data_IF_109778829192
#
_entry.id   IF_109778829192
#
_cell.length_a   1.000
_cell.length_b   1.000
_cell.length_c   1.000
_cell.angle_alpha   90.00
_cell.angle_beta   90.00
_cell.angle_gamma   90.00
#
_symmetry.space_group_name_H-M   'P 1'
#
loop_
_entity.id
_entity.type
_entity.pdbx_description
1 polymer ?
#
# COMPACT_ATOMS: atom_id res chain seq x y z
N UNK A 1 8.58 -5.71 21.91
CA UNK A 1 9.22 -4.51 21.49
C UNK A 1 10.68 -3.55 22.26
N UNK A 2 11.02 -3.88 23.27
CA UNK A 2 12.23 -2.72 24.27
C UNK A 2 13.19 -3.19 23.31
N UNK A 3 13.60 -4.72 23.22
CA UNK A 3 15.06 -4.96 23.02
C UNK A 3 15.59 -5.19 21.64
N UNK A 4 14.51 -5.00 20.84
CA UNK A 4 14.93 -4.74 19.45
C UNK A 4 15.10 -3.07 19.38
N UNK A 5 14.23 -2.80 19.50
CA UNK A 5 14.57 -1.29 19.80
C UNK A 5 15.97 -0.65 20.37
N UNK A 6 16.42 -1.57 21.57
CA UNK A 6 17.78 -1.13 22.23
C UNK A 6 18.59 -1.58 21.22
N UNK A 7 18.52 -2.74 20.61
CA UNK A 7 19.83 -3.63 19.92
C UNK A 7 19.96 -2.86 18.76
N UNK A 8 18.81 -2.66 18.05
CA UNK A 8 18.59 -1.31 16.63
C UNK A 8 18.41 -0.36 16.62
N UNK A 9 19.26 0.48 17.86
CA UNK A 9 19.34 2.13 18.27
C UNK A 9 19.27 2.66 17.18
N UNK A 10 20.78 2.53 16.36
CA UNK A 10 20.71 3.31 14.84
C UNK A 10 19.97 3.02 14.18
N UNK A 11 19.32 2.12 13.72
CA UNK A 11 18.45 1.94 12.59
C UNK A 11 17.33 2.62 12.84
N UNK A 12 17.14 2.70 14.38
CA UNK A 12 15.62 3.83 15.00
C UNK A 12 16.19 5.12 14.79
N UNK A 13 17.18 5.94 15.06
CA UNK A 13 17.86 7.02 15.11
C UNK A 13 17.75 7.38 13.53
N UNK A 14 18.63 6.47 12.74
CA UNK A 14 18.30 6.85 11.18
C UNK A 14 16.64 6.58 11.04
N UNK A 15 15.71 6.13 11.01
CA UNK A 15 14.33 6.38 10.34
C UNK A 15 13.71 7.66 11.24
N UNK A 16 14.50 7.95 12.47
CA UNK A 16 13.58 9.08 13.06
C UNK A 16 14.08 10.31 12.48
N UNK A 17 15.27 10.42 12.28
CA UNK A 17 16.03 11.42 11.38
C UNK A 17 15.59 12.11 9.84
N UNK A 18 15.32 10.41 8.93
CA UNK A 18 14.66 10.39 7.89
C UNK A 18 13.07 11.13 7.95
N UNK A 19 12.52 10.58 9.18
CA UNK A 19 11.12 11.10 9.18
C UNK A 19 10.77 13.20 9.61
N UNK A 20 12.09 13.14 10.02
CA UNK A 20 12.14 14.91 10.10
C UNK A 20 12.85 15.37 9.31
N UNK A 21 13.41 14.59 8.29
CA UNK A 21 13.62 15.29 7.01
C UNK A 21 12.81 15.46 5.66
N UNK A 22 12.03 14.26 5.72
CA UNK A 22 10.66 14.17 4.67
C UNK A 22 9.86 13.76 4.99
N UNK A 23 9.11 14.28 5.96
CA UNK A 23 7.72 13.77 7.21
C UNK A 23 7.55 12.35 6.91
N UNK A 24 7.52 11.61 5.85
CA UNK A 24 6.72 10.18 5.55
C UNK A 24 8.11 9.37 4.59
N UNK A 25 7.84 8.11 4.88
CA UNK A 25 8.21 7.43 4.11
C UNK A 25 7.72 6.20 3.61
N UNK A 26 8.22 5.68 2.76
CA UNK A 26 7.24 4.35 2.10
C UNK A 26 8.26 3.84 2.14
N UNK A 27 7.58 2.05 2.55
CA UNK A 27 8.14 1.10 2.80
C UNK A 27 9.65 0.74 2.34
N UNK A 28 9.49 0.99 0.87
CA UNK A 28 10.85 1.13 -0.06
C UNK A 28 11.80 2.07 0.99
N UNK A 29 11.75 3.22 1.11
CA UNK A 29 12.20 4.10 1.59
C UNK A 29 13.41 3.81 3.02
N UNK A 30 11.99 3.07 3.68
CA UNK A 30 12.37 2.60 5.02
C UNK A 30 13.40 1.83 5.00
N UNK A 31 13.43 0.88 4.45
CA UNK A 31 14.61 0.49 3.91
C UNK A 31 16.11 0.61 3.42
N UNK A 32 15.79 1.64 2.49
CA UNK A 32 17.22 2.64 1.84
C UNK A 32 17.47 3.06 3.67
N UNK A 33 16.95 3.72 4.37
CA UNK A 33 16.73 4.37 5.29
C UNK A 33 17.69 3.78 6.69
N UNK A 34 17.42 2.45 6.72
CA UNK A 34 17.92 1.39 7.69
C UNK A 34 19.24 0.85 7.29
N UNK A 35 19.55 0.62 6.12
CA UNK A 35 20.37 0.33 5.24
C UNK A 35 21.72 1.55 5.06
N UNK A 36 21.37 2.69 5.79
CA UNK A 36 21.86 4.11 5.79
C UNK A 36 22.68 4.51 4.05
N UNK A 37 21.32 4.34 2.73
CA UNK A 37 21.45 4.83 1.79
C UNK A 37 20.92 6.28 1.90
N UNK A 38 21.34 7.11 0.68
CA UNK A 38 20.52 8.29 0.75
C UNK A 38 18.97 7.96 0.10
N UNK A 39 18.30 9.09 0.55
CA UNK A 39 17.28 9.44 -0.45
C UNK A 39 17.52 10.93 -0.90
N UNK A 40 17.02 10.14 -2.97
CA UNK A 40 17.25 11.01 -3.36
C UNK A 40 16.15 12.04 -3.64
N UNK A 41 15.48 12.88 -3.30
CA UNK A 41 14.29 13.89 -3.76
C UNK A 41 13.97 14.57 -4.74
N UNK A 42 15.25 14.97 -5.39
CA UNK A 42 16.27 16.58 -5.48
C UNK A 42 15.65 16.30 -7.38
N UNK A 43 15.06 15.38 -8.00
CA UNK A 43 15.26 15.43 -9.60
C UNK A 43 13.49 15.46 -9.83
N UNK A 44 12.84 15.89 -10.25
CA UNK A 44 11.21 16.07 -10.69
C UNK A 44 10.47 14.61 -10.78
N UNK A 45 9.75 14.77 -9.55
CA UNK A 45 8.06 14.39 -10.14
C UNK A 45 8.16 12.72 -9.97
N UNK A 46 9.52 12.24 -9.73
CA UNK A 46 8.77 10.91 -9.02
C UNK A 46 7.89 10.72 -7.61
N UNK A 47 6.99 11.44 -7.97
CA UNK A 47 5.47 11.73 -7.06
C UNK A 47 5.57 9.75 -7.03
N UNK A 48 6.53 8.86 -6.85
CA UNK A 48 6.16 7.38 -5.87
C UNK A 48 4.87 7.94 -4.65
N UNK A 49 4.02 8.71 -4.98
CA UNK A 49 2.69 8.49 -3.64
C UNK A 49 2.74 7.50 -3.67
N UNK A 50 2.53 7.06 -2.40
CA UNK A 50 1.78 5.83 -2.23
C UNK A 50 0.67 5.22 -2.82
N UNK A 51 1.58 4.66 -4.09
CA UNK A 51 0.13 4.10 -4.84
C UNK A 51 -1.18 3.51 -3.82
N UNK A 52 -1.87 4.88 -3.74
CA UNK A 52 -3.50 4.78 -3.53
C UNK A 52 -4.16 3.49 -4.12
N UNK A 53 -3.31 2.19 -4.65
CA UNK A 53 -3.97 1.01 -5.24
C UNK A 53 -3.35 0.12 -5.05
N UNK A 54 -2.65 0.24 -4.07
CA UNK A 54 -2.60 -1.22 -3.20
C UNK A 54 -2.53 -1.55 -1.44
N UNK A 55 -2.93 -0.42 -1.18
CA UNK A 55 -4.14 -0.79 -0.13
C UNK A 55 -5.30 -1.14 -0.04
N UNK A 56 -5.08 -2.79 -0.49
CA UNK A 56 -6.01 -3.34 -0.58
C UNK A 56 -5.86 -5.11 -0.68
N UNK A 57 -5.72 -5.42 0.64
CA UNK A 57 -5.57 -7.07 0.90
C UNK A 57 -7.42 -7.00 0.54
N UNK A 58 -7.10 -7.42 -0.73
CA UNK A 58 -8.41 -8.48 -1.18
C UNK A 58 -8.43 -9.62 -1.56
N UNK A 59 -7.76 -10.14 -0.29
CA UNK A 59 -7.57 -11.62 -0.34
C UNK A 59 -9.47 -12.47 -0.67
N UNK A 60 -10.22 -11.86 -1.31
CA UNK A 60 -11.32 -12.18 -1.71
C UNK A 60 -11.17 -13.13 -3.36
N UNK A 61 -11.21 -14.63 -2.80
CA UNK A 61 -11.73 -15.37 -4.17
C UNK A 61 -12.59 -14.95 -5.14
N UNK A 62 -12.73 -14.69 -6.05
CA UNK A 62 -13.62 -13.96 -7.04
C UNK A 62 -14.38 -15.49 -7.31
N UNK A 63 -15.43 -15.73 -6.96
CA UNK A 63 -16.56 -16.87 -6.64
C UNK A 63 -17.01 -16.89 -8.29
N UNK A 64 -16.72 -17.07 -9.21
CA UNK A 64 -17.29 -17.02 -10.83
C UNK A 64 -18.35 -17.62 -10.36
N UNK A 65 -19.52 -17.23 -10.56
CA UNK A 65 -20.98 -17.74 -10.61
C UNK A 65 -20.46 -18.68 -11.91
N UNK A 66 -21.10 -20.13 -11.17
CA UNK A 66 -21.01 -21.14 -12.06
C UNK A 66 -22.19 -20.72 -13.66
N UNK A 67 -21.82 -20.88 -14.63
CA UNK A 67 -21.98 -21.48 -15.99
C UNK A 67 -23.30 -22.21 -15.67
N UNK A 68 -24.80 -21.43 -16.19
CA UNK A 68 -25.95 -22.52 -16.08
C UNK A 68 -26.56 -22.01 -17.58
N UNK A 69 -26.65 -23.14 -18.08
CA UNK A 69 -27.27 -23.11 -19.76
C UNK A 69 -28.47 -23.52 -19.77
N UNK A 70 -28.41 -21.97 -20.44
CA UNK A 70 -29.70 -22.12 -21.17
C UNK A 70 -31.30 -21.42 -20.70
N UNK A 71 -31.65 -20.64 -21.71
CA UNK A 71 -33.08 -20.74 -22.08
C UNK A 71 -33.22 -19.04 -21.90
N UNK A 72 -34.04 -18.40 -22.91
CA UNK A 72 -35.34 -17.20 -23.30
C UNK A 72 -35.32 -16.50 -22.30
N UNK A 73 -35.68 -14.89 -22.61
CA UNK A 73 -36.65 -14.37 -22.66
C UNK A 73 -36.54 -13.02 -21.23
N UNK A 74 -36.54 -12.22 -21.97
CA UNK A 74 -37.37 -10.81 -20.85
C UNK A 74 -36.95 -10.14 -19.98
N UNK A 75 -36.46 -8.64 -20.28
CA UNK A 75 -36.80 -7.66 -19.07
C UNK A 75 -36.51 -8.21 -17.58
N UNK A 76 -36.10 -7.76 -17.18
CA UNK A 76 -35.98 -6.80 -15.54
C UNK A 76 -34.75 -6.20 -15.34
N UNK A 77 -34.82 -4.84 -15.51
CA UNK A 77 -34.17 -3.76 -14.56
C UNK A 77 -34.90 -3.30 -13.58
N UNK A 78 -34.35 -3.93 -12.19
CA UNK A 78 -34.95 -3.13 -11.27
C UNK A 78 -34.68 -1.62 -10.71
N UNK A 79 -36.10 -0.60 -10.93
CA UNK A 79 -35.50 0.60 -10.57
C UNK A 79 -35.55 0.65 -8.71
N UNK A 80 -34.84 1.29 -8.17
CA UNK A 80 -34.53 1.33 -6.86
C UNK A 80 -35.63 1.92 -5.99
N UNK A 81 -36.66 1.17 -5.15
CA UNK A 81 -37.60 1.97 -4.26
C UNK A 81 -36.94 2.38 -2.61
N UNK A 82 -37.47 3.89 -2.63
CA UNK A 82 -36.70 3.95 -1.17
C UNK A 82 -36.92 3.67 0.32
#
# INVERSE_FOLDING_TARGET
AKRILTEKRADLDRLANGLLEYETLTGKEITRVIEGQPLNRDGDGDDERPDTGSSGISAIPKTGKAARPGRSGEDMEPEPAA
#
